data_IF_401454434705
#
_entry.id   IF_401454434705
#
_cell.length_a   1.000
_cell.length_b   1.000
_cell.length_c   1.000
_cell.angle_alpha   90.00
_cell.angle_beta   90.00
_cell.angle_gamma   90.00
#
_symmetry.space_group_name_H-M   'P 1'
#
loop_
_entity.id
_entity.type
_entity.pdbx_description
1 polymer ?
#
# COMPACT_ATOMS: atom_id res chain seq x y z
N UNK A 1 9.37 18.74 -9.44
CA UNK A 1 9.24 19.02 -8.30
C UNK A 1 9.93 17.93 -7.66
N UNK A 2 10.95 19.12 -6.75
CA UNK A 2 12.11 18.61 -5.93
C UNK A 2 12.05 17.90 -4.74
N UNK A 3 12.90 16.95 -4.40
CA UNK A 3 12.39 16.06 -2.91
C UNK A 3 12.14 16.92 -2.13
N UNK A 4 12.37 18.03 -2.14
CA UNK A 4 11.62 18.79 -0.68
C UNK A 4 10.13 19.31 -0.85
N UNK A 5 9.43 19.61 -2.02
CA UNK A 5 8.05 19.74 -2.09
C UNK A 5 6.99 18.62 -1.35
N UNK A 6 7.93 17.63 -1.04
CA UNK A 6 7.21 16.35 -0.81
C UNK A 6 6.86 16.84 1.17
N UNK A 7 7.59 16.97 1.56
CA UNK A 7 7.89 17.80 3.16
C UNK A 7 6.57 18.81 3.61
N UNK A 8 6.66 19.68 2.41
CA UNK A 8 5.69 20.70 3.29
C UNK A 8 4.11 20.54 3.24
N UNK A 9 3.80 19.56 2.30
CA UNK A 9 2.48 18.89 2.73
C UNK A 9 1.66 18.56 3.78
N UNK A 10 2.64 17.67 4.79
CA UNK A 10 2.42 16.96 5.95
C UNK A 10 2.41 18.17 7.37
N UNK A 11 1.32 18.65 7.74
CA UNK A 11 1.47 19.58 8.84
C UNK A 11 2.14 18.36 10.10
N UNK A 12 2.06 17.27 10.19
CA UNK A 12 2.45 16.36 11.80
C UNK A 12 3.85 16.68 11.59
N UNK A 13 4.40 16.18 9.62
CA UNK A 13 6.38 16.34 9.64
C UNK A 13 6.58 17.14 10.67
N UNK A 14 6.20 18.44 9.95
CA UNK A 14 6.65 19.93 11.23
C UNK A 14 6.56 19.94 12.34
N UNK A 15 5.35 19.29 12.82
CA UNK A 15 5.38 19.37 14.21
C UNK A 15 6.29 18.46 15.28
N UNK A 16 6.51 17.31 14.41
CA UNK A 16 7.35 16.50 14.64
C UNK A 16 8.87 16.42 15.01
N UNK A 17 9.48 17.97 14.05
CA UNK A 17 10.73 17.99 13.56
C UNK A 17 10.80 19.33 14.86
N UNK A 18 9.74 19.90 15.33
CA UNK A 18 9.54 20.99 16.34
C UNK A 18 9.68 20.83 17.40
N UNK A 19 8.89 19.56 18.13
CA UNK A 19 8.19 19.01 19.49
C UNK A 19 8.73 17.88 19.65
N UNK A 20 9.47 16.94 18.90
CA UNK A 20 10.00 16.13 18.91
C UNK A 20 9.02 14.69 18.09
N UNK A 21 9.36 13.55 18.73
CA UNK A 21 8.89 11.92 18.36
C UNK A 21 7.42 11.62 18.44
N UNK A 22 7.08 11.80 19.76
CA UNK A 22 5.67 12.15 20.69
C UNK A 22 5.29 13.58 21.05
N UNK A 23 4.10 13.95 20.17
CA UNK A 23 3.15 15.26 20.62
C UNK A 23 1.48 15.05 21.01
N UNK A 24 1.43 15.69 21.21
CA UNK A 24 -0.23 16.18 22.06
C UNK A 24 -1.03 17.10 20.88
N UNK A 25 -2.02 16.71 20.56
CA UNK A 25 -2.67 17.86 19.80
C UNK A 25 -4.07 17.57 19.85
N UNK A 26 -4.98 18.52 20.17
CA UNK A 26 -6.63 18.25 19.82
C UNK A 26 -6.66 17.84 18.26
N UNK A 27 -7.97 17.29 18.69
CA UNK A 27 -9.13 16.88 17.31
C UNK A 27 -10.15 17.51 17.82
N UNK A 28 -10.69 19.00 17.84
CA UNK A 28 -12.23 19.38 18.39
C UNK A 28 -11.94 18.91 19.96
N UNK A 29 -12.68 18.41 20.77
CA UNK A 29 -12.69 17.99 22.02
C UNK A 29 -11.88 16.85 22.86
N UNK A 30 -11.03 16.41 21.81
CA UNK A 30 -10.55 14.89 21.73
C UNK A 30 -9.17 15.40 22.42
N UNK A 31 -8.64 15.36 23.31
CA UNK A 31 -6.93 14.84 23.27
C UNK A 31 -6.53 14.17 22.06
N UNK A 32 -5.25 14.25 21.68
CA UNK A 32 -4.71 12.91 20.98
C UNK A 32 -3.35 13.36 21.09
N UNK A 33 -2.49 12.28 20.61
CA UNK A 33 -1.12 12.20 20.61
C UNK A 33 -0.96 11.76 19.20
N UNK A 34 0.32 12.06 18.83
CA UNK A 34 0.51 11.69 17.40
C UNK A 34 2.20 11.41 18.13
N UNK A 35 2.36 10.27 17.30
CA UNK A 35 3.67 9.46 17.19
C UNK A 35 4.09 9.00 16.29
N UNK A 36 5.80 9.54 15.93
CA UNK A 36 6.59 9.10 14.81
C UNK A 36 8.05 8.41 15.30
N UNK A 37 7.62 7.31 16.58
CA UNK A 37 8.63 6.57 16.78
C UNK A 37 8.19 5.26 16.40
N UNK A 38 9.36 4.47 15.61
CA UNK A 38 8.37 3.04 14.96
C UNK A 38 8.64 2.16 16.16
N UNK A 39 9.61 1.96 17.38
CA UNK A 39 9.34 1.27 18.33
C UNK A 39 8.48 1.25 19.59
N UNK A 40 7.97 2.13 19.64
CA UNK A 40 6.54 3.07 19.90
C UNK A 40 5.41 2.65 19.29
N UNK A 41 5.18 2.97 17.75
CA UNK A 41 4.16 2.13 17.39
C UNK A 41 4.01 1.21 17.43
N UNK A 42 5.09 0.54 17.44
CA UNK A 42 5.19 -1.47 17.31
C UNK A 42 4.80 -1.78 19.10
N UNK A 43 4.71 -0.64 19.57
CA UNK A 43 4.76 -1.07 21.11
C UNK A 43 2.64 -1.22 20.98
N UNK A 44 2.37 0.32 20.87
CA UNK A 44 1.42 0.16 21.00
C UNK A 44 0.52 -0.40 20.17
N UNK A 45 0.78 -0.98 18.71
CA UNK A 45 -0.20 -1.67 17.47
C UNK A 45 -0.32 -2.88 17.68
N UNK A 46 0.62 -3.19 18.70
CA UNK A 46 1.04 -4.91 18.68
C UNK A 46 0.78 -5.36 19.83
N UNK A 47 1.79 -5.02 20.79
CA UNK A 47 1.78 -5.29 22.73
C UNK A 47 0.64 -5.13 23.30
N UNK A 48 0.51 -3.42 23.47
CA UNK A 48 -0.54 -2.66 24.08
C UNK A 48 -2.18 -2.48 23.15
N UNK A 49 -2.29 -3.59 22.11
CA UNK A 49 -3.99 -3.69 21.44
C UNK A 49 -4.71 -4.23 22.86
N UNK A 50 -3.89 -5.23 23.59
CA UNK A 50 -4.70 -5.57 24.45
C UNK A 50 -6.20 -4.31 24.86
N UNK A 51 -5.59 -3.85 25.20
CA UNK A 51 -5.82 -2.48 26.10
C UNK A 51 -7.07 -1.94 25.56
N UNK A 52 -7.33 -2.33 23.78
CA UNK A 52 -7.97 -1.13 23.30
C UNK A 52 -9.62 -1.71 23.56
N UNK A 53 -10.13 -0.82 23.98
CA UNK A 53 -11.51 -0.71 24.20
C UNK A 53 -12.49 -1.53 23.33
N UNK A 54 -12.51 -0.78 21.52
CA UNK A 54 -13.28 -1.85 20.70
C UNK A 54 -12.70 -3.12 20.16
N UNK A 55 -11.70 -3.41 20.87
CA UNK A 55 -11.39 -4.71 19.97
C UNK A 55 -11.85 -6.43 20.13
N UNK A 56 -12.87 -6.05 21.53
CA UNK A 56 -13.61 -7.32 21.76
C UNK A 56 -14.43 -7.29 20.28
N UNK A 57 -15.07 -6.33 19.85
CA UNK A 57 -15.85 -6.06 18.63
C UNK A 57 -15.37 -6.14 17.26
N UNK A 58 -13.74 -5.54 17.22
CA UNK A 58 -12.84 -5.97 16.21
C UNK A 58 -12.42 -6.98 16.12
N UNK A 59 -12.46 -8.36 16.51
CA UNK A 59 -11.56 -9.39 16.36
C UNK A 59 -13.00 -10.29 16.24
N UNK A 60 -14.59 -9.90 16.74
CA UNK A 60 -15.44 -10.76 16.35
C UNK A 60 -15.79 -10.24 15.02
N UNK A 61 -15.74 -9.39 13.91
CA UNK A 61 -15.44 -9.44 13.13
C UNK A 61 -14.67 -9.55 11.89
N UNK A 62 -12.89 -9.68 12.72
CA UNK A 62 -12.07 -9.70 11.81
C UNK A 62 -11.95 -11.39 11.71
N UNK A 63 -12.49 -12.55 12.61
CA UNK A 63 -12.57 -14.04 12.54
C UNK A 63 -13.66 -14.34 11.23
N UNK A 64 -14.51 -13.29 11.06
CA UNK A 64 -15.71 -13.78 10.04
C UNK A 64 -14.96 -13.36 8.23
N UNK A 65 -14.38 -12.66 8.86
CA UNK A 65 -13.65 -12.36 7.45
C UNK A 65 -12.52 -12.76 6.88
N UNK A 66 -11.58 -13.12 7.62
CA UNK A 66 -10.20 -13.21 7.63
C UNK A 66 -9.99 -14.87 6.68
N UNK A 67 -11.30 -15.61 6.63
CA UNK A 67 -10.56 -17.01 6.11
C UNK A 67 -11.00 -16.67 4.62
N UNK A 68 -11.33 -15.69 4.24
CA UNK A 68 -11.59 -15.54 2.69
C UNK A 68 -10.53 -15.27 1.70
N UNK A 69 -9.87 -14.41 2.57
CA UNK A 69 -8.34 -13.87 2.27
C UNK A 69 -7.18 -14.70 2.34
N UNK A 70 -7.20 -16.02 2.88
CA UNK A 70 -6.61 -16.71 2.59
C UNK A 70 -5.25 -17.22 1.92
N UNK A 71 -4.22 -17.82 1.53
CA UNK A 71 -3.53 -18.12 0.54
C UNK A 71 -4.24 -18.81 -0.38
N UNK A 72 -4.47 -20.10 0.01
CA UNK A 72 -5.64 -20.76 -0.23
C UNK A 72 -6.30 -20.35 -1.29
N UNK A 73 -7.51 -19.82 -0.60
CA UNK A 73 -8.52 -19.09 -1.07
C UNK A 73 -8.07 -17.84 -2.52
N UNK A 74 -6.61 -17.40 -2.58
CA UNK A 74 -6.24 -16.59 -3.38
C UNK A 74 -5.62 -17.82 -4.45
N UNK A 75 -5.16 -18.65 -4.45
CA UNK A 75 -4.67 -19.37 -5.53
C UNK A 75 -5.75 -20.09 -6.41
N UNK A 76 -7.03 -20.31 -5.68
CA UNK A 76 -8.36 -20.81 -6.66
C UNK A 76 -8.43 -19.63 -7.47
N UNK A 77 -8.26 -18.62 -7.04
CA UNK A 77 -8.62 -17.35 -7.74
C UNK A 77 -7.85 -17.39 -9.10
N UNK A 78 -6.36 -17.19 -8.88
CA UNK A 78 -5.53 -17.18 -9.66
C UNK A 78 -5.35 -18.22 -11.08
N UNK A 79 -5.44 -19.46 -10.68
CA UNK A 79 -5.53 -20.52 -11.59
C UNK A 79 -7.23 -20.66 -12.59
N UNK A 80 -8.11 -19.82 -12.27
CA UNK A 80 -9.06 -19.44 -13.65
C UNK A 80 -8.65 -18.68 -14.66
N UNK A 81 -7.74 -19.15 -15.33
CA UNK A 81 -7.93 -18.71 -16.67
C UNK A 81 -8.53 -18.08 -17.46
N UNK A 82 -9.78 -17.93 -17.64
CA UNK A 82 -11.00 -17.51 -17.82
C UNK A 82 -10.94 -15.99 -18.30
N UNK A 83 -10.43 -15.23 -18.34
CA UNK A 83 -10.03 -14.08 -17.90
C UNK A 83 -11.86 -13.17 -17.26
N UNK A 84 -12.19 -14.14 -16.21
CA UNK A 84 -13.48 -14.13 -15.30
C UNK A 84 -13.16 -13.12 -14.20
N UNK A 85 -13.36 -12.57 -13.72
CA UNK A 85 -13.05 -11.27 -12.42
C UNK A 85 -13.17 -12.65 -11.06
N UNK A 86 -12.47 -12.74 -10.67
CA UNK A 86 -12.29 -14.50 -9.54
C UNK A 86 -14.05 -14.60 -8.69
N UNK A 87 -14.68 -15.63 -8.89
CA UNK A 87 -15.74 -16.37 -8.29
C UNK A 87 -16.15 -16.14 -6.49
N UNK A 88 -14.67 -15.57 -5.98
CA UNK A 88 -14.75 -15.31 -4.67
C UNK A 88 -15.48 -14.51 -3.93
N UNK A 89 -16.35 -13.14 -4.81
CA UNK A 89 -17.33 -12.54 -4.71
C UNK A 89 -18.30 -12.88 -4.42
N UNK A 90 -18.98 -13.83 -6.08
CA UNK A 90 -20.38 -14.22 -6.32
C UNK A 90 -20.98 -14.82 -5.02
N UNK A 91 -20.22 -16.17 -4.08
CA UNK A 91 -21.19 -16.75 -3.22
C UNK A 91 -20.77 -15.92 -1.60
N UNK A 92 -20.58 -14.87 -1.48
CA UNK A 92 -20.88 -14.48 -0.19
C UNK A 92 -22.06 -13.54 0.21
N UNK A 93 -23.21 -13.54 -1.26
CA UNK A 93 -24.30 -12.97 -1.21
C UNK A 93 -25.37 -13.69 0.00
N UNK A 94 -25.34 -15.12 0.39
CA UNK A 94 -26.97 -15.65 1.02
C UNK A 94 -26.63 -15.50 2.81
N UNK A 95 -25.17 -15.42 2.53
CA UNK A 95 -25.35 -15.67 4.21
C UNK A 95 -24.85 -14.01 5.46
N UNK A 96 -24.65 -12.92 4.31
CA UNK A 96 -24.09 -11.78 4.67
C UNK A 96 -25.70 -10.93 4.76
N UNK A 97 -26.24 -11.22 4.23
CA UNK A 97 -27.76 -10.65 3.49
C UNK A 97 -28.37 -10.26 4.76
N UNK A 98 -28.55 -10.59 5.95
CA UNK A 98 -29.09 -10.19 7.33
C UNK A 98 -29.11 -9.02 7.86
N UNK A 99 -27.62 -8.44 8.08
CA UNK A 99 -27.12 -7.28 8.86
C UNK A 99 -27.10 -6.31 8.37
N UNK A 100 -27.82 -4.95 8.07
CA UNK A 100 -27.48 -3.77 7.78
C UNK A 100 -26.07 -3.15 7.72
N UNK A 101 -25.51 -3.39 9.07
CA UNK A 101 -24.24 -2.66 9.33
C UNK A 101 -22.65 -3.97 8.49
N UNK A 102 -22.92 -5.26 7.84
CA UNK A 102 -21.77 -5.84 6.31
C UNK A 102 -22.78 -5.35 5.71
N UNK A 103 -23.97 -5.11 5.10
CA UNK A 103 -24.27 -4.65 3.51
C UNK A 103 -23.38 -3.26 3.44
N UNK A 104 -22.78 -2.22 3.92
CA UNK A 104 -22.37 -1.26 4.02
C UNK A 104 -20.45 -1.39 4.15
N UNK A 105 -20.61 -2.71 5.09
CA UNK A 105 -19.09 -3.03 5.54
C UNK A 105 -18.43 -3.42 3.81
N UNK A 106 -19.68 -4.34 3.17
CA UNK A 106 -18.82 -5.08 1.75
C UNK A 106 -18.74 -3.97 0.96
N UNK A 107 -20.12 -3.08 0.46
CA UNK A 107 -19.74 -1.93 -0.06
C UNK A 107 -18.98 -0.95 -0.40
N UNK A 108 -18.80 -0.81 1.29
CA UNK A 108 -17.38 0.19 1.51
C UNK A 108 -15.84 -0.21 0.99
N UNK A 109 -15.94 -1.74 1.22
CA UNK A 109 -15.08 -2.76 1.05
C UNK A 109 -14.57 -2.66 -0.27
N UNK A 110 -15.36 -2.81 -1.09
CA UNK A 110 -15.45 -3.05 -2.71
C UNK A 110 -15.40 -1.45 -3.37
N UNK A 111 -15.84 -0.43 -3.09
CA UNK A 111 -15.13 0.70 -3.28
C UNK A 111 -14.35 1.00 -3.14
N UNK A 112 -13.06 1.03 -1.44
CA UNK A 112 -12.32 1.42 -1.37
C UNK A 112 -11.11 0.12 -1.63
N UNK A 113 -11.49 -0.81 -2.23
CA UNK A 113 -10.97 -1.94 -3.15
C UNK A 113 -10.46 -1.07 -4.53
N UNK A 114 -11.17 -0.98 -4.83
CA UNK A 114 -11.01 -0.27 -6.33
C UNK A 114 -10.03 0.89 -6.11
N UNK A 115 -10.55 1.99 -5.56
CA UNK A 115 -9.35 3.00 -5.42
C UNK A 115 -8.14 2.92 -4.81
N UNK A 116 -7.64 2.12 -4.01
CA UNK A 116 -6.18 1.56 -3.65
C UNK A 116 -5.62 1.02 -4.44
N UNK A 117 -6.04 -0.19 -4.57
CA UNK A 117 -4.98 -0.97 -5.86
C UNK A 117 -4.99 -0.01 -7.33
N UNK A 118 -6.17 0.55 -7.62
CA UNK A 118 -5.55 1.25 -9.02
C UNK A 118 -5.11 2.66 -8.71
N UNK A 119 -4.79 2.92 -7.69
CA UNK A 119 -4.09 4.53 -7.02
C UNK A 119 -2.88 3.45 -7.34
N UNK A 120 -2.36 2.66 -6.23
CA UNK A 120 -0.62 1.88 -6.02
C UNK A 120 -0.32 1.46 -7.71
N UNK A 121 -1.35 0.79 -8.68
CA UNK A 121 -0.87 0.80 -9.64
C UNK A 121 -0.64 1.67 -10.53
N UNK A 122 -0.88 2.96 -9.97
CA UNK A 122 -1.01 4.56 -10.79
C UNK A 122 0.47 5.00 -10.36
N UNK A 123 0.63 4.93 -8.85
CA UNK A 123 1.69 5.57 -8.45
C UNK A 123 3.21 4.37 -8.78
N UNK A 124 2.95 3.31 -9.28
CA UNK A 124 3.90 1.92 -9.57
C UNK A 124 4.16 2.54 -11.10
N UNK A 125 3.67 2.64 -11.72
CA UNK A 125 3.75 3.05 -12.87
C UNK A 125 4.20 4.00 -13.26
N UNK A 126 4.24 5.50 -12.17
CA UNK A 126 4.44 6.74 -12.30
C UNK A 126 6.29 6.50 -11.95
N UNK A 127 6.76 5.65 -10.88
CA UNK A 127 8.03 5.64 -10.50
C UNK A 127 8.63 4.95 -11.82
N UNK A 128 7.85 3.62 -12.84
CA UNK A 128 8.87 2.86 -13.11
C UNK A 128 8.73 3.77 -14.92
N UNK A 129 8.37 5.00 -15.06
CA UNK A 129 8.47 6.00 -15.61
C UNK A 129 9.59 6.90 -15.58
N UNK A 130 9.83 6.97 -14.14
CA UNK A 130 10.73 7.85 -13.67
C UNK A 130 12.13 7.56 -13.70
N UNK A 131 12.19 6.24 -12.96
CA UNK A 131 13.51 5.04 -13.30
C UNK A 131 13.37 4.30 -13.83
N UNK A 132 13.68 4.26 -15.49
CA UNK A 132 13.45 3.47 -17.02
C UNK A 132 14.50 2.12 -17.13
N UNK A 133 15.70 2.36 -15.98
CA UNK A 133 16.87 1.28 -15.03
C UNK A 133 16.09 0.22 -14.12
N UNK A 134 15.32 0.57 -13.24
CA UNK A 134 14.52 -0.29 -12.33
C UNK A 134 13.78 -0.99 -12.90
N UNK A 135 12.97 -0.45 -14.41
CA UNK A 135 11.58 -0.72 -15.25
C UNK A 135 12.66 -1.75 -15.92
N UNK A 136 13.26 -1.62 -16.51
CA UNK A 136 14.29 -2.98 -17.26
C UNK A 136 14.76 -4.03 -16.33
N UNK A 137 15.78 -4.09 -15.18
CA UNK A 137 16.15 -4.88 -14.49
C UNK A 137 14.78 -5.66 -13.85
N UNK A 138 13.78 -5.02 -13.62
CA UNK A 138 12.37 -5.63 -13.27
C UNK A 138 12.26 -6.60 -14.34
N UNK A 139 11.58 -6.05 -15.38
CA UNK A 139 11.35 -7.18 -16.76
C UNK A 139 12.04 -8.04 -17.11
N UNK A 140 13.47 -7.93 -16.53
CA UNK A 140 14.54 -9.08 -17.40
C UNK A 140 14.04 -10.02 -16.35
N UNK A 141 13.85 -9.36 -15.09
CA UNK A 141 13.90 -10.51 -14.10
C UNK A 141 12.48 -11.49 -14.38
N UNK A 142 11.64 -10.81 -14.68
CA UNK A 142 10.13 -11.02 -14.86
C UNK A 142 10.31 -11.82 -16.28
N UNK A 143 10.86 -11.30 -17.24
CA UNK A 143 11.08 -12.88 -18.42
C UNK A 143 11.60 -13.92 -18.07
N UNK A 144 12.86 -13.32 -17.24
CA UNK A 144 13.41 -14.83 -16.52
C UNK A 144 12.66 -15.80 -15.84
N UNK A 145 11.94 -15.50 -15.35
CA UNK A 145 10.84 -16.17 -14.48
C UNK A 145 9.58 -17.12 -15.06
N UNK A 146 9.10 -15.96 -16.23
CA UNK A 146 7.97 -16.47 -16.71
C UNK A 146 7.91 -17.39 -17.96
N UNK A 147 9.12 -17.67 -18.18
CA UNK A 147 9.46 -18.57 -19.49
C UNK A 147 9.44 -17.61 -20.85
N UNK A 148 9.92 -16.07 -20.58
CA UNK A 148 9.55 -15.08 -21.48
C UNK A 148 7.78 -14.81 -21.67
N UNK A 149 7.48 -14.51 -20.64
CA UNK A 149 6.08 -14.48 -20.92
C UNK A 149 5.01 -15.64 -20.85
N UNK A 150 5.18 -16.43 -21.16
CA UNK A 150 4.54 -17.56 -21.24
C UNK A 150 3.63 -18.24 -20.25
N UNK A 151 4.12 -18.11 -18.95
CA UNK A 151 3.60 -18.83 -18.09
C UNK A 151 3.64 -17.85 -16.68
N UNK A 152 2.94 -17.66 -16.07
CA UNK A 152 2.24 -16.67 -14.77
C UNK A 152 1.84 -17.08 -13.88
N UNK A 153 2.27 -18.45 -13.50
CA UNK A 153 2.01 -19.04 -12.11
C UNK A 153 2.63 -17.91 -10.90
N UNK A 154 1.58 -18.43 -9.82
CA UNK A 154 1.51 -17.59 -8.52
C UNK A 154 2.74 -17.83 -7.92
N UNK A 155 3.59 -19.11 -8.07
CA UNK A 155 4.86 -19.09 -7.20
C UNK A 155 5.77 -18.54 -7.83
N UNK A 156 6.16 -18.53 -9.20
CA UNK A 156 7.13 -17.46 -9.67
C UNK A 156 6.78 -16.20 -9.56
N UNK A 157 5.61 -15.41 -9.98
CA UNK A 157 5.26 -14.16 -8.98
C UNK A 157 6.40 -14.09 -7.90
N UNK A 158 5.90 -14.62 -6.71
CA UNK A 158 6.54 -14.20 -5.32
C UNK A 158 7.95 -14.87 -5.77
N UNK A 159 8.86 -15.16 -6.40
CA UNK A 159 9.88 -15.25 -6.65
C UNK A 159 10.59 -13.44 -7.02
N UNK A 160 9.74 -13.16 -7.54
CA UNK A 160 10.09 -11.78 -8.34
C UNK A 160 10.66 -10.56 -7.38
N UNK A 161 12.51 -10.60 -7.07
CA UNK A 161 12.86 -10.06 -5.92
C UNK A 161 11.82 -7.99 -6.21
N UNK A 162 12.17 -8.27 -7.45
CA UNK A 162 12.34 -6.67 -8.05
C UNK A 162 11.20 -6.12 -7.77
N UNK A 163 10.01 -7.22 -8.15
CA UNK A 163 8.31 -6.69 -8.23
C UNK A 163 8.18 -6.43 -6.89
N UNK A 164 9.12 -7.18 -5.54
CA UNK A 164 8.55 -7.23 -4.42
C UNK A 164 8.75 -5.72 -3.80
N UNK A 165 9.94 -5.41 -4.47
CA UNK A 165 10.94 -4.10 -3.95
C UNK A 165 10.15 -2.81 -4.72
N UNK A 166 10.15 -3.14 -6.05
CA UNK A 166 9.34 -1.81 -6.25
C UNK A 166 7.78 -1.66 -5.77
N UNK A 167 7.09 -2.71 -5.26
CA UNK A 167 5.83 -2.39 -5.33
C UNK A 167 5.70 -2.08 -3.57
N UNK A 168 6.82 -2.45 -2.86
CA UNK A 168 6.82 -1.78 -1.39
C UNK A 168 7.58 -0.39 -1.27
N UNK A 169 8.71 0.06 -2.08
CA UNK A 169 8.97 1.16 -2.04
C UNK A 169 8.15 2.08 -2.58
N UNK A 170 7.28 1.86 -3.64
CA UNK A 170 6.54 2.83 -4.08
C UNK A 170 5.55 3.01 -3.24
N UNK A 171 4.52 1.85 -2.33
CA UNK A 171 3.77 1.98 -1.18
C UNK A 171 4.17 2.77 -0.36
N UNK A 172 5.98 2.82 0.18
CA UNK A 172 6.57 3.52 1.15
C UNK A 172 6.19 4.93 0.75
N UNK A 173 6.74 5.35 -0.16
CA UNK A 173 6.89 6.78 -0.91
C UNK A 173 5.34 7.39 -1.65
N UNK A 174 4.57 6.67 -1.64
CA UNK A 174 3.01 6.68 -2.40
C UNK A 174 2.10 5.96 -1.66
N UNK A 175 1.51 6.06 -0.39
CA UNK A 175 0.83 5.34 0.24
C UNK A 175 -0.78 5.75 -0.47
N UNK A 176 -1.78 4.93 -1.13
CA UNK A 176 -2.77 5.17 -1.54
C UNK A 176 -3.93 5.84 -0.22
N UNK A 177 -3.56 5.16 1.06
CA UNK A 177 -4.12 6.08 2.20
C UNK A 177 -3.45 6.71 3.04
N UNK A 178 -3.22 7.79 3.37
CA UNK A 178 -2.82 8.26 4.38
C UNK A 178 -3.19 7.71 6.22
N UNK A 179 -2.94 6.92 6.70
CA UNK A 179 -3.25 5.66 7.66
C UNK A 179 -2.67 6.83 8.96
N UNK A 180 -4.15 8.00 9.65
CA UNK A 180 -3.71 8.17 10.39
C UNK A 180 -4.93 7.16 11.05
N UNK A 181 -4.08 6.14 11.95
CA UNK A 181 -5.16 5.10 12.68
C UNK A 181 -5.30 5.94 13.50
N UNK A 182 -6.44 6.20 14.06
CA UNK A 182 -7.32 7.20 15.40
C UNK A 182 -7.69 6.06 16.27
N UNK A 183 -7.15 5.94 17.28
CA UNK A 183 -7.61 4.73 18.12
C UNK A 183 -8.70 5.71 19.59
N UNK A 184 -9.18 4.99 19.76
CA UNK A 184 -10.62 5.96 21.01
C UNK A 184 -10.13 4.87 22.25
N UNK A 185 -8.84 5.38 23.15
CA UNK A 185 -8.75 3.99 24.24
C UNK A 185 -7.99 5.29 25.43
N UNK A 186 -8.89 5.33 26.49
CA UNK A 186 -8.85 4.00 27.79
C UNK A 186 -10.19 4.30 28.01
N UNK A 187 -10.50 3.37 29.25
CA UNK A 187 -11.90 3.39 29.62
C UNK A 187 -12.40 4.43 30.56
N UNK A 188 -11.57 5.16 30.83
CA UNK A 188 -11.77 6.76 31.56
C UNK A 188 -11.24 7.80 30.71
N UNK A 189 -10.63 7.92 29.81
CA UNK A 189 -9.82 9.43 29.00
C UNK A 189 -10.24 9.15 27.63
N UNK A 190 -10.92 9.87 26.98
CA UNK A 190 -11.38 9.83 25.21
C UNK A 190 -9.80 10.07 24.80
N UNK A 191 -8.79 9.70 24.57
CA UNK A 191 -7.83 9.99 24.17
C UNK A 191 -7.54 9.25 22.96
N UNK A 192 -7.50 9.97 21.84
CA UNK A 192 -6.67 9.57 20.45
C UNK A 192 -5.17 9.13 20.61
N UNK A 193 -5.28 7.91 19.77
CA UNK A 193 -3.89 7.97 19.36
C UNK A 193 -3.75 8.12 17.72
N UNK A 194 -2.80 8.70 17.28
CA UNK A 194 -2.70 8.59 15.35
C UNK A 194 -1.16 8.39 15.46
N UNK A 195 -0.85 7.58 14.45
CA UNK A 195 0.58 6.98 14.06
C UNK A 195 0.71 7.69 12.66
N UNK A 196 2.19 8.49 12.88
CA UNK A 196 2.36 9.95 12.12
C UNK A 196 3.04 8.86 11.03
N UNK A 197 2.40 8.00 10.14
CA UNK A 197 3.46 6.95 9.06
C UNK A 197 3.65 7.63 7.88
N UNK A 198 3.11 8.84 7.93
CA UNK A 198 3.89 9.94 7.17
C UNK A 198 5.89 10.64 7.23
N UNK A 199 5.62 10.60 8.73
CA UNK A 199 7.01 11.14 9.03
C UNK A 199 7.90 9.64 9.56
N UNK A 200 7.63 8.78 9.63
CA UNK A 200 7.69 7.70 9.64
C UNK A 200 8.56 7.14 8.54
N UNK A 201 7.68 7.53 6.97
CA UNK A 201 8.10 6.39 5.94
C UNK A 201 9.11 7.54 5.29
N UNK A 202 9.50 8.81 5.87
CA UNK A 202 10.70 10.21 5.63
C UNK A 202 11.48 10.02 6.68
N UNK A 203 11.38 9.28 7.50
CA UNK A 203 12.82 9.58 8.92
C UNK A 203 13.80 9.02 7.98
N UNK A 204 15.10 9.81 8.18
CA UNK A 204 16.33 9.09 7.35
C UNK A 204 16.60 8.03 8.26
N UNK A 205 16.45 8.13 9.78
CA UNK A 205 17.05 6.93 10.69
C UNK A 205 16.65 5.68 10.47
N UNK A 206 15.43 5.85 9.45
CA UNK A 206 14.40 4.26 9.30
C UNK A 206 14.87 4.09 7.60
N UNK A 207 14.83 5.26 6.98
CA UNK A 207 15.17 5.45 5.57
C UNK A 207 16.42 6.17 4.84
N UNK A 208 17.28 5.65 5.46
CA UNK A 208 18.74 6.32 4.35
C UNK A 208 18.01 6.66 3.05
N UNK A 209 18.25 8.11 2.69
CA UNK A 209 17.63 8.73 1.75
C UNK A 209 16.34 8.76 1.26
N UNK A 210 15.59 9.17 2.26
CA UNK A 210 14.55 8.77 2.65
C UNK A 210 13.23 9.15 1.48
N UNK A 211 13.59 10.29 0.67
CA UNK A 211 12.79 10.92 -0.28
C UNK A 211 13.22 10.72 -1.93
N UNK A 212 14.21 10.05 -1.83
CA UNK A 212 14.65 9.18 -2.87
C UNK A 212 14.25 7.58 -3.02
N UNK A 213 13.68 6.96 -5.00
CA UNK A 213 13.06 6.19 -4.63
C UNK A 213 14.10 4.97 -5.32
N UNK A 214 14.38 4.05 -4.04
CA UNK A 214 15.67 3.15 -3.92
C UNK A 214 15.08 1.65 -3.20
N UNK A 215 14.02 1.34 -4.97
CA UNK A 215 13.64 -0.21 -4.23
C UNK A 215 14.55 -0.98 -3.52
N UNK A 216 15.56 -1.24 -4.11
CA UNK A 216 16.41 -2.36 -3.71
C UNK A 216 16.60 -2.21 -2.10
N UNK A 217 16.79 -1.26 -1.77
CA UNK A 217 17.20 -0.71 -0.09
C UNK A 217 16.05 -2.47 0.30
N UNK A 218 14.91 -2.25 0.16
CA UNK A 218 13.94 -3.33 0.67
C UNK A 218 13.84 -4.81 0.68
N UNK A 219 15.33 -5.08 -0.25
CA UNK A 219 15.77 -6.82 -0.23
C UNK A 219 15.79 -6.86 0.90
N UNK A 220 15.21 -8.70 0.62
CA UNK A 220 15.58 -8.86 2.33
C UNK A 220 16.89 -8.60 3.13
N UNK A 221 18.19 -8.72 2.21
CA UNK A 221 19.98 -8.85 2.59
C UNK A 221 20.01 -7.33 3.03
N UNK A 222 19.77 -6.52 2.48
CA UNK A 222 19.13 -4.98 2.65
C UNK A 222 18.06 -4.25 3.75
N UNK A 223 17.20 -5.00 4.03
CA UNK A 223 16.54 -4.53 5.10
C UNK A 223 17.26 -4.12 6.65
N UNK A 224 17.06 -3.26 7.16
CA UNK A 224 17.23 -3.25 8.89
C UNK A 224 15.67 -3.94 9.90
N UNK A 225 15.68 -3.95 10.60
CA UNK A 225 15.25 -4.41 11.77
C UNK A 225 14.55 -3.04 11.75
N UNK A 226 14.54 -2.20 11.78
CA UNK A 226 14.34 -0.25 12.33
C UNK A 226 13.02 -0.42 11.20
N UNK A 227 13.37 -0.86 9.84
CA UNK A 227 12.75 -0.39 8.47
C UNK A 227 11.08 -1.38 8.57
N UNK A 228 11.27 -2.17 9.61
CA UNK A 228 10.20 -2.90 9.97
C UNK A 228 9.04 -3.00 9.99
N UNK A 229 9.20 -2.15 11.72
CA UNK A 229 8.36 -1.22 11.73
C UNK A 229 7.70 0.19 11.32
N UNK A 230 9.22 0.78 11.08
CA UNK A 230 8.34 2.19 9.81
C UNK A 230 7.85 1.53 8.42
N UNK A 231 7.79 0.83 8.12
CA UNK A 231 7.10 0.01 6.87
C UNK A 231 5.79 0.15 6.90
N UNK A 232 4.48 0.51 7.16
CA UNK A 232 3.10 0.44 7.12
C UNK A 232 2.31 0.41 6.60
N UNK A 233 2.31 0.49 5.14
CA UNK A 233 1.35 1.12 3.82
C UNK A 233 0.26 0.45 4.12
N UNK A 234 0.04 -1.03 4.88
CA UNK A 234 -0.94 -1.80 4.94
C UNK A 234 -1.69 -1.40 6.84
N UNK A 235 -0.99 -0.60 7.26
CA UNK A 235 -0.92 -0.41 8.61
C UNK A 235 -0.24 -1.73 9.40
N UNK A 236 -0.07 -1.89 11.14
CA UNK A 236 0.39 -3.18 11.77
C UNK A 236 -0.54 -4.09 12.20
N UNK A 237 -0.33 -5.44 12.61
CA UNK A 237 -0.69 -6.06 13.67
C UNK A 237 -1.06 -5.48 14.39
N UNK A 238 -2.84 -5.87 14.62
CA UNK A 238 -4.05 -7.13 14.61
C UNK A 238 -4.62 -6.14 13.52
N UNK A 239 -4.28 -4.77 13.54
CA UNK A 239 -5.94 -3.94 12.60
C UNK A 239 -5.32 -3.56 11.50
N UNK A 240 -4.09 -4.43 10.52
CA UNK A 240 -3.49 -4.36 9.38
C UNK A 240 -4.79 -5.08 8.47
N UNK A 241 -4.28 -4.42 6.96
CA UNK A 241 -5.52 -4.56 6.10
C UNK A 241 -5.80 -5.69 5.80
N UNK A 242 -7.33 -6.25 6.09
CA UNK A 242 -7.45 -7.94 5.73
C UNK A 242 -7.15 -8.24 4.35
N UNK A 243 -7.43 -7.10 3.29
CA UNK A 243 -6.90 -7.58 2.05
C UNK A 243 -5.96 -7.42 1.35
N UNK A 244 -4.63 -7.23 2.00
CA UNK A 244 -3.33 -7.11 2.00
C UNK A 244 -2.71 -8.16 0.87
N UNK A 245 -2.91 -9.56 1.07
CA UNK A 245 -2.32 -10.49 0.35
C UNK A 245 -3.32 -10.47 -1.04
N UNK A 246 -4.38 -10.16 -0.94
CA UNK A 246 -5.17 -9.68 -2.05
C UNK A 246 -5.06 -9.14 -3.21
N UNK A 247 -4.49 -7.18 -2.57
CA UNK A 247 -4.13 -5.95 -3.01
C UNK A 247 -2.83 -6.54 -3.54
N UNK A 248 -1.85 -7.50 -3.24
CA UNK A 248 -0.60 -8.03 -3.52
C UNK A 248 -0.64 -8.32 -4.79
N UNK A 249 -1.37 -9.63 -4.86
CA UNK A 249 -1.86 -10.79 -5.92
C UNK A 249 -2.51 -9.87 -7.12
N UNK A 250 -3.31 -8.55 -6.95
CA UNK A 250 -4.10 -7.72 -7.92
C UNK A 250 -2.53 -7.22 -8.54
N UNK A 251 -2.21 -6.49 -8.02
CA UNK A 251 -0.67 -5.58 -8.28
C UNK A 251 0.15 -6.42 -9.07
N UNK A 252 0.69 -7.34 -8.68
CA UNK A 252 1.67 -8.55 -9.00
C UNK A 252 1.42 -8.82 -10.28
N UNK A 253 -0.04 -9.82 -10.59
CA UNK A 253 -0.36 -10.24 -11.85
C UNK A 253 -0.76 -9.02 -12.88
N UNK A 254 -1.19 -8.40 -12.78
CA UNK A 254 -1.10 -7.26 -13.33
C UNK A 254 -0.16 -6.37 -14.18
N UNK A 255 0.91 -6.30 -13.31
CA UNK A 255 2.17 -5.61 -13.29
C UNK A 255 3.14 -7.09 -14.21
N UNK A 256 2.97 -7.92 -14.11
CA UNK A 256 3.61 -9.23 -14.33
C UNK A 256 2.95 -9.00 -15.95
N UNK A 257 1.82 -9.23 -16.39
CA UNK A 257 1.54 -9.47 -17.74
C UNK A 257 1.57 -8.48 -18.48
N UNK A 258 1.26 -6.87 -17.78
CA UNK A 258 1.48 -5.68 -18.75
C UNK A 258 3.34 -5.00 -18.59
N UNK A 259 4.20 -5.66 -18.25
CA UNK A 259 5.83 -5.60 -18.41
C UNK A 259 6.12 -6.32 -19.05
N UNK A 260 6.05 -7.86 -19.08
CA UNK A 260 6.47 -8.72 -19.97
C UNK A 260 6.10 -8.35 -22.17
N UNK A 261 5.08 -7.67 -21.60
CA UNK A 261 4.34 -7.60 -23.11
C UNK A 261 4.30 -6.46 -23.56
N UNK A 262 4.37 -4.84 -22.49
CA UNK A 262 4.79 -3.71 -22.79
C UNK A 262 6.34 -3.19 -22.52
N UNK A 263 6.56 -1.83 -22.77
CA UNK A 263 7.55 -1.08 -21.86
C UNK A 263 6.90 0.41 -22.34
N UNK A 264 7.12 0.83 -20.79
CA UNK A 264 6.70 1.92 -20.35
C UNK A 264 7.12 2.77 -21.00
N UNK A 265 6.72 3.79 -21.30
CA UNK A 265 7.61 4.97 -22.14
C UNK A 265 6.88 6.70 -21.64
N UNK A 266 7.81 7.72 -21.29
CA UNK A 266 6.76 8.77 -20.88
C UNK A 266 6.28 9.46 -22.32
N UNK A 267 5.28 10.13 -22.59
CA UNK A 267 5.30 11.12 -23.26
C UNK A 267 5.80 12.14 -23.72
N UNK A 268 7.15 12.23 -24.55
CA UNK A 268 7.30 13.60 -24.45
C UNK A 268 7.08 14.54 -24.27
N UNK A 269 5.74 14.90 -24.73
CA UNK A 269 4.78 16.12 -24.85
C UNK A 269 3.97 16.01 -23.19
N UNK A 270 4.16 15.64 -22.43
CA UNK A 270 3.49 15.75 -21.40
C UNK A 270 4.20 15.80 -20.13
N UNK A 271 4.40 17.31 -20.16
CA UNK A 271 5.49 18.10 -18.56
C UNK A 271 4.63 17.54 -17.65
N UNK A 272 3.34 17.11 -17.12
CA UNK A 272 2.90 16.62 -15.81
C UNK A 272 3.48 15.77 -15.53
N UNK A 273 4.09 14.87 -15.64
CA UNK A 273 4.78 13.79 -15.75
C UNK A 273 5.03 13.85 -14.21
N UNK A 274 5.77 15.06 -13.94
CA UNK A 274 5.61 15.62 -12.16
C UNK A 274 4.51 16.11 -11.01
N UNK A 275 3.81 16.32 -11.81
CA UNK A 275 2.52 17.19 -11.23
C UNK A 275 1.52 16.29 -10.83
N UNK A 276 1.58 14.94 -10.42
CA UNK A 276 0.13 14.22 -9.42
C UNK A 276 0.47 14.72 -8.15
N UNK A 277 -0.77 15.92 -7.90
CA UNK A 277 -0.35 16.14 -6.73
C UNK A 277 -0.60 15.50 -5.73
N UNK A 278 0.23 14.65 -4.79
CA UNK A 278 0.19 13.53 -3.72
C UNK A 278 -0.83 14.73 -2.35
N UNK A 279 -2.27 14.74 -2.58
CA UNK A 279 -3.07 14.98 -1.91
C UNK A 279 -3.52 13.73 -1.77
N UNK A 280 -3.50 12.98 -0.33
CA UNK A 280 -4.41 11.70 0.29
C UNK A 280 -6.11 12.56 0.28
N UNK A 281 -6.45 12.41 -0.90
CA UNK A 281 -7.80 12.27 -1.24
C UNK A 281 -9.01 10.98 -1.46
N UNK A 282 -9.63 11.10 -0.30
CA UNK A 282 -10.61 10.33 -0.54
C UNK A 282 -11.35 10.28 -1.83
N UNK A 283 -10.42 9.61 -2.94
CA UNK A 283 -10.40 10.00 -4.12
C UNK A 283 -11.35 9.91 -4.84
N UNK A 284 -12.31 11.23 -5.11
CA UNK A 284 -13.50 11.26 -5.84
C UNK A 284 -13.38 11.58 -6.99
N UNK A 285 -11.97 12.10 -7.74
CA UNK A 285 -11.91 12.27 -9.00
C UNK A 285 -10.39 11.82 -9.22
N UNK A 286 -10.55 10.77 -10.69
CA UNK A 286 -9.63 9.88 -11.00
C UNK A 286 -8.30 10.49 -10.91
N UNK A 287 -7.37 9.70 -10.70
CA UNK A 287 -6.10 10.39 -10.87
C UNK A 287 -5.88 10.08 -12.43
N UNK A 288 -5.35 11.83 -12.77
CA UNK A 288 -5.27 11.92 -14.45
C UNK A 288 -3.90 11.22 -14.80
N UNK A 289 -4.25 10.28 -15.39
CA UNK A 289 -3.18 9.19 -15.66
C UNK A 289 -2.25 10.18 -16.71
N UNK A 290 -1.18 10.25 -16.42
CA UNK A 290 -0.11 10.33 -18.03
C UNK A 290 -0.47 9.96 -19.58
N UNK A 291 -0.66 10.14 -20.27
CA UNK A 291 -0.54 9.62 -21.41
C UNK A 291 0.59 9.30 -22.30
N UNK A 292 0.21 7.63 -21.79
CA UNK A 292 1.43 6.59 -22.32
C UNK A 292 1.21 6.41 -23.63
N UNK A 293 2.51 5.98 -23.86
CA UNK A 293 2.99 4.97 -25.73
C UNK A 293 2.88 3.45 -25.38
N UNK A 294 2.61 2.54 -25.57
CA UNK A 294 2.88 1.40 -25.04
C UNK A 294 3.37 0.79 -26.50
N UNK A 295 4.81 0.74 -26.15
CA UNK A 295 5.42 -0.18 -27.65
C UNK A 295 5.14 -1.81 -27.02
N UNK A 296 5.08 -2.34 -28.01
CA UNK A 296 5.17 -3.63 -27.92
C UNK A 296 6.44 -4.25 -27.94
N UNK A 297 6.95 -4.96 -26.91
CA UNK A 297 8.03 -5.28 -26.29
C UNK A 297 9.09 -5.79 -27.66
N UNK A 298 8.30 -6.65 -28.69
CA UNK A 298 8.97 -7.74 -29.69
C UNK A 298 9.35 -6.45 -31.14
N UNK A 299 9.31 -5.31 -30.61
CA UNK A 299 10.13 -4.26 -31.73
C UNK A 299 11.23 -3.29 -31.58
N UNK A 300 11.95 -3.97 -30.27
CA UNK A 300 12.95 -3.41 -29.83
C UNK A 300 14.12 -4.82 -29.76
N UNK A 301 14.59 -4.65 -30.50
CA UNK A 301 16.01 -5.46 -30.62
C UNK A 301 16.60 -4.53 -31.65
#
# INVERSE_FOLDING_TARGET
MRALDRIDSDPQAKWHQEHGPVLGYFIGNISAFAVADAQMVRQIEIKDFIDFTDRPRWKRVRSKLTPSFTSNELKTVTSSNDGKIPVCMRNQYPYLATCYCMKRLIEVSSILRYETTSSSLAFITKELLRFPDVQGRFRDELIQLTTNGQVFDFECLQRCQCMVAVIQETLRMNPPTCGELTYQTYPNLSLGLSTSVHTLRHTEDYFREAHTFRPWRLFPENRPSLVTNAWQPFGARPCNCIRTRFAHMEIEVTLAKFLTRYRLIADPMDDRSNDVKHCPQRIKKPINCLVFRFLPALKLS
#
